data_IF_825188629241
#
_entry.id   IF_825188629241
#
_cell.length_a   1.000
_cell.length_b   1.000
_cell.length_c   1.000
_cell.angle_alpha   90.00
_cell.angle_beta   90.00
_cell.angle_gamma   90.00
#
_symmetry.space_group_name_H-M   'P 1'
#
loop_
_entity.id
_entity.type
_entity.pdbx_description
1 polymer ?
#
# COMPACT_ATOMS: atom_id res chain seq x y z
N UNK A 1 2.25 -26.86 -5.48
CA UNK A 1 2.33 -25.47 -5.79
C UNK A 1 3.35 -25.20 -6.65
N UNK A 2 4.30 -24.40 -6.16
CA UNK A 2 5.39 -24.01 -7.10
C UNK A 2 5.55 -24.43 -8.37
N UNK A 3 6.29 -25.64 -8.77
CA UNK A 3 6.54 -26.74 -9.80
C UNK A 3 5.02 -26.18 -11.11
N UNK A 4 3.84 -26.40 -10.58
CA UNK A 4 2.43 -26.30 -11.00
C UNK A 4 2.24 -24.96 -11.50
N UNK A 5 2.70 -23.85 -11.19
CA UNK A 5 2.33 -22.23 -11.37
C UNK A 5 0.91 -22.02 -10.40
N UNK A 6 0.70 -23.30 -9.66
CA UNK A 6 -0.69 -22.74 -8.60
C UNK A 6 -0.05 -22.05 -7.58
N UNK A 7 -0.09 -20.93 -7.89
CA UNK A 7 0.60 -19.80 -7.16
C UNK A 7 -0.58 -19.13 -6.28
N UNK A 8 -0.78 -18.63 -4.56
CA UNK A 8 -1.34 -17.74 -4.13
C UNK A 8 -2.10 -16.42 -4.40
N UNK A 9 -3.33 -16.09 -4.97
CA UNK A 9 -3.77 -15.04 -5.96
C UNK A 9 -3.99 -13.82 -5.32
N UNK A 10 -3.19 -12.80 -5.77
CA UNK A 10 -3.63 -11.74 -5.18
C UNK A 10 -5.50 -10.94 -5.39
N UNK A 11 -5.85 -11.16 -4.38
CA UNK A 11 -7.46 -10.88 -4.93
C UNK A 11 -7.90 -9.49 -4.23
N UNK A 12 -7.45 -8.55 -3.42
CA UNK A 12 -7.27 -7.24 -3.05
C UNK A 12 -6.49 -6.48 -3.27
N UNK A 13 -5.94 -5.27 -3.62
CA UNK A 13 -4.68 -4.31 -3.85
C UNK A 13 -5.26 -2.82 -2.95
N UNK A 14 -4.60 -2.63 -2.09
CA UNK A 14 -4.59 -0.70 -1.60
C UNK A 14 -3.25 -0.28 -1.67
N UNK A 15 -3.50 0.73 -2.49
CA UNK A 15 -2.03 1.45 -2.64
C UNK A 15 -2.51 3.13 -1.54
N UNK A 16 -1.54 2.55 -0.64
CA UNK A 16 -1.67 4.26 0.39
C UNK A 16 -0.22 5.46 -0.09
N UNK A 17 -0.48 6.51 0.07
CA UNK A 17 0.97 7.86 -0.31
C UNK A 17 1.08 8.02 1.32
N UNK A 18 1.64 7.59 1.77
CA UNK A 18 2.04 8.48 3.47
C UNK A 18 3.22 9.65 3.05
N UNK A 19 2.95 10.58 4.10
CA UNK A 19 3.45 11.63 4.38
C UNK A 19 4.77 10.91 5.73
N UNK A 20 4.80 10.26 6.50
CA UNK A 20 5.25 9.90 7.47
C UNK A 20 5.22 8.22 7.88
N UNK A 21 6.16 7.70 7.80
CA UNK A 21 6.61 5.98 7.65
C UNK A 21 5.82 5.76 9.11
N UNK A 22 6.07 6.40 10.32
CA UNK A 22 5.32 5.67 11.24
C UNK A 22 4.00 5.38 11.33
N UNK A 23 2.76 5.83 10.56
CA UNK A 23 1.72 5.51 10.54
C UNK A 23 1.18 4.26 9.79
N UNK A 24 2.38 3.22 10.10
CA UNK A 24 2.69 1.79 9.59
C UNK A 24 1.33 1.04 10.25
N UNK A 25 -0.04 1.03 10.24
CA UNK A 25 -0.91 -0.25 11.15
C UNK A 25 -0.72 -1.52 11.03
N UNK A 26 0.31 -1.61 9.67
CA UNK A 26 0.77 -3.42 9.13
C UNK A 26 2.03 -3.63 9.72
N UNK A 27 2.65 -3.01 10.63
CA UNK A 27 4.05 -3.48 11.31
C UNK A 27 4.06 -3.95 12.32
N UNK A 28 2.29 -4.03 12.74
CA UNK A 28 1.97 -4.56 14.31
C UNK A 28 1.53 -6.16 13.90
N UNK A 29 2.08 -7.07 14.25
CA UNK A 29 1.09 -8.22 13.88
C UNK A 29 0.14 -8.79 14.06
N UNK A 30 -0.67 -7.98 15.67
CA UNK A 30 -1.54 -8.32 15.88
C UNK A 30 -2.76 -7.84 15.31
N UNK A 31 -2.29 -6.52 14.65
CA UNK A 31 -3.74 -5.92 13.91
C UNK A 31 -3.32 -6.51 12.88
N UNK A 32 -3.00 -7.07 11.86
CA UNK A 32 -2.75 -7.77 10.78
C UNK A 32 -3.42 -8.60 10.98
N UNK A 33 -3.62 -9.79 11.86
CA UNK A 33 -4.06 -10.87 12.00
C UNK A 33 -5.28 -11.17 12.57
N UNK A 34 -5.79 -9.59 13.26
CA UNK A 34 -7.41 -9.44 13.31
C UNK A 34 -7.61 -8.83 12.51
N UNK A 35 -6.84 -8.47 11.01
CA UNK A 35 -7.69 -8.42 9.61
C UNK A 35 -7.98 -9.62 8.78
N UNK A 36 -7.01 -10.06 8.98
CA UNK A 36 -6.95 -11.72 8.35
C UNK A 36 -7.70 -12.56 9.02
N UNK A 37 -8.24 -12.36 10.36
CA UNK A 37 -9.77 -13.03 10.74
C UNK A 37 -11.19 -12.41 10.44
N UNK A 38 -10.93 -11.08 10.44
CA UNK A 38 -11.94 -10.52 9.67
C UNK A 38 -12.78 -10.61 8.35
N UNK A 39 -11.08 -10.64 7.60
CA UNK A 39 -11.39 -10.83 6.06
C UNK A 39 -11.87 -12.99 5.94
N UNK A 40 -11.71 -13.77 6.68
CA UNK A 40 -11.77 -15.16 6.72
C UNK A 40 -13.57 -15.30 6.90
N UNK A 41 -13.69 -14.79 8.34
CA UNK A 41 -14.82 -15.17 8.71
C UNK A 41 -16.06 -14.25 7.88
N UNK A 42 -15.28 -12.96 7.24
CA UNK A 42 -16.47 -12.25 6.00
C UNK A 42 -16.83 -13.10 5.29
N UNK A 43 -15.58 -13.79 4.41
CA UNK A 43 -15.47 -14.99 3.46
C UNK A 43 -16.12 -15.98 3.38
N UNK A 44 -16.12 -16.86 4.93
CA UNK A 44 -16.16 -18.24 4.96
C UNK A 44 -15.09 -19.03 4.52
N UNK A 45 -14.02 -18.62 4.82
CA UNK A 45 -13.11 -19.59 4.74
C UNK A 45 -11.74 -19.69 5.91
N UNK A 46 -10.76 -20.68 5.98
CA UNK A 46 -10.08 -20.74 7.14
C UNK A 46 -9.05 -19.54 6.73
N UNK A 47 -8.65 -19.47 8.24
CA UNK A 47 -7.68 -18.00 8.37
C UNK A 47 -6.67 -18.28 7.73
N UNK A 48 -6.42 -19.94 7.82
CA UNK A 48 -4.79 -19.93 6.90
C UNK A 48 -4.69 -20.16 5.45
N UNK A 49 -5.82 -19.63 4.80
CA UNK A 49 -6.22 -19.55 3.18
C UNK A 49 -6.00 -18.09 3.32
N UNK A 50 -6.28 -17.00 4.04
CA UNK A 50 -6.13 -15.76 3.70
C UNK A 50 -4.59 -14.97 4.11
N UNK A 51 -3.91 -14.36 3.31
CA UNK A 51 -2.87 -13.63 3.75
C UNK A 51 -2.97 -12.70 3.34
N UNK A 52 -1.70 -11.46 4.24
CA UNK A 52 -1.72 -10.63 3.66
C UNK A 52 -0.29 -9.97 3.45
N UNK A 53 0.18 -9.39 2.63
CA UNK A 53 1.79 -9.05 2.34
C UNK A 53 1.60 -7.34 2.72
N UNK A 54 2.27 -6.82 3.25
CA UNK A 54 2.78 -5.08 3.59
C UNK A 54 3.85 -5.27 3.16
N UNK A 55 4.74 -4.30 2.40
CA UNK A 55 6.30 -3.89 2.51
C UNK A 55 6.55 -3.34 3.76
N UNK A 56 7.76 -4.24 4.86
CA UNK A 56 8.20 -4.18 5.89
C UNK A 56 9.37 -2.71 6.04
N UNK A 57 9.40 -2.29 4.12
CA UNK A 57 10.28 -1.01 4.07
C UNK A 57 9.65 -0.34 3.07
N UNK A 58 9.07 1.24 3.53
CA UNK A 58 8.24 2.02 2.38
C UNK A 58 8.81 2.51 1.09
N UNK A 59 8.61 2.67 0.21
CA UNK A 59 9.51 2.61 -0.86
C UNK A 59 9.04 4.16 -1.42
N UNK A 60 9.87 5.09 -1.56
CA UNK A 60 9.93 6.66 -1.91
C UNK A 60 10.05 6.13 -3.62
N UNK A 61 8.90 6.27 -4.96
CA UNK A 61 9.60 6.05 -6.26
C UNK A 61 10.28 6.94 -6.10
N UNK A 62 10.66 8.38 -5.95
CA UNK A 62 11.68 9.17 -5.74
C UNK A 62 12.49 9.87 -4.64
N UNK A 63 13.03 9.08 -4.11
CA UNK A 63 13.94 9.09 -3.04
C UNK A 63 14.97 8.01 -3.01
N UNK A 64 16.18 8.04 -2.39
CA UNK A 64 17.05 7.47 -2.20
C UNK A 64 17.19 7.21 -0.56
N UNK A 65 17.84 5.88 -0.15
CA UNK A 65 17.65 5.81 1.10
C UNK A 65 19.36 6.41 1.69
N UNK A 66 18.50 7.64 2.42
CA UNK A 66 19.88 8.00 3.80
C UNK A 66 19.47 9.48 3.71
N UNK A 67 20.21 10.75 4.06
CA UNK A 67 19.90 12.26 4.49
C UNK A 67 20.04 12.81 3.22
N UNK A 68 19.69 12.30 1.49
CA UNK A 68 19.67 13.16 0.52
C UNK A 68 18.42 12.92 0.05
N UNK A 69 17.42 13.90 0.44
CA UNK A 69 16.24 13.95 -0.61
C UNK A 69 16.66 14.62 -2.27
N UNK A 70 15.89 13.36 -2.95
CA UNK A 70 16.24 13.45 -4.09
C UNK A 70 15.14 14.34 -4.87
N UNK A 71 15.22 15.90 -4.80
CA UNK A 71 14.57 17.12 -5.49
C UNK A 71 15.05 16.68 -7.13
N UNK A 72 14.07 16.39 -7.90
CA UNK A 72 14.71 16.56 -9.22
C UNK A 72 14.96 18.08 -9.49
N UNK A 73 16.23 18.75 -9.85
CA UNK A 73 15.85 20.03 -10.17
C UNK A 73 15.67 19.95 -11.38
N UNK A 74 14.73 20.89 -11.80
CA UNK A 74 14.10 21.61 -13.19
C UNK A 74 14.52 22.98 -13.78
N UNK A 75 16.02 23.15 -14.56
CA UNK A 75 16.25 24.45 -15.02
C UNK A 75 14.94 25.08 -15.69
N UNK A 76 14.60 26.09 -15.06
CA UNK A 76 14.04 27.44 -15.73
C UNK A 76 14.78 28.60 -16.74
N UNK A 77 14.87 28.34 -18.04
CA UNK A 77 15.54 28.85 -19.06
C UNK A 77 15.20 30.48 -19.50
N UNK A 78 14.11 31.13 -18.50
CA UNK A 78 13.45 32.25 -18.86
C UNK A 78 14.10 32.91 -17.48
N UNK A 79 13.68 32.68 -16.52
CA UNK A 79 14.40 33.00 -15.29
C UNK A 79 15.37 32.33 -14.78
N UNK A 80 16.20 32.10 -15.39
CA UNK A 80 17.49 31.59 -15.03
C UNK A 80 17.73 30.93 -13.69
N UNK A 81 16.97 30.36 -13.15
CA UNK A 81 17.22 29.47 -11.82
C UNK A 81 16.55 27.97 -11.76
N UNK A 82 17.16 27.65 -10.87
CA UNK A 82 16.60 25.90 -10.33
C UNK A 82 15.18 25.44 -9.52
N UNK A 83 14.28 25.35 -10.23
CA UNK A 83 13.19 24.63 -9.33
C UNK A 83 13.41 23.19 -9.04
N UNK A 84 12.42 22.86 -8.25
CA UNK A 84 11.77 21.78 -7.52
C UNK A 84 11.01 20.78 -8.26
N UNK A 85 11.07 20.08 -8.79
CA UNK A 85 10.08 19.19 -9.60
C UNK A 85 8.67 19.09 -8.84
N UNK A 86 8.82 18.76 -7.33
CA UNK A 86 7.95 18.79 -6.36
C UNK A 86 7.20 20.07 -6.25
N UNK A 87 7.81 21.28 -6.73
CA UNK A 87 7.07 22.49 -6.13
C UNK A 87 6.28 23.01 -7.41
N UNK A 88 6.59 22.09 -8.84
CA UNK A 88 5.83 22.72 -9.88
C UNK A 88 5.10 22.11 -10.26
N UNK A 89 5.45 20.72 -10.20
CA UNK A 89 4.27 19.24 -10.62
C UNK A 89 3.94 18.86 -9.53
N UNK A 90 2.15 18.57 -9.38
CA UNK A 90 1.24 17.93 -8.50
C UNK A 90 2.43 16.11 -8.60
N UNK A 91 2.21 16.03 -9.70
CA UNK A 91 2.68 14.60 -10.04
C UNK A 91 4.10 14.64 -9.03
N UNK A 92 4.96 15.68 -9.13
CA UNK A 92 6.56 15.66 -8.83
C UNK A 92 5.86 15.57 -7.68
N UNK A 93 5.30 16.05 -6.36
CA UNK A 93 4.80 15.93 -5.81
C UNK A 93 4.67 14.61 -4.69
N UNK A 94 3.50 14.02 -5.46
CA UNK A 94 3.09 12.83 -4.84
C UNK A 94 4.48 11.93 -4.95
N UNK A 95 4.97 11.87 -6.12
CA UNK A 95 5.81 11.05 -6.14
C UNK A 95 7.42 10.93 -5.06
N UNK A 96 7.49 11.71 -4.22
CA UNK A 96 8.14 12.10 -3.11
C UNK A 96 7.58 11.78 -1.95
N UNK A 97 6.58 11.27 -2.02
CA UNK A 97 5.67 10.52 -0.82
C UNK A 97 6.06 8.87 -0.84
N UNK A 98 5.93 8.72 0.78
CA UNK A 98 6.23 7.34 0.73
C UNK A 98 4.79 6.66 0.35
N UNK A 99 4.91 5.04 -0.74
CA UNK A 99 4.13 4.05 -0.95
C UNK A 99 3.99 3.19 -0.37
N UNK A 100 3.19 2.78 0.02
CA UNK A 100 2.55 1.50 1.01
C UNK A 100 1.49 0.46 -0.06
N UNK A 101 2.20 -0.38 0.01
CA UNK A 101 1.17 -1.13 -1.11
C UNK A 101 0.64 -2.53 -0.43
N UNK A 102 -0.83 -2.47 0.37
CA UNK A 102 -1.17 -3.81 1.08
C UNK A 102 -1.58 -4.83 0.00
N UNK A 103 -1.70 -5.95 0.06
CA UNK A 103 -2.14 -7.13 -0.48
C UNK A 103 -2.45 -8.35 -0.16
N UNK A 104 -3.82 -8.65 -0.37
CA UNK A 104 -4.37 -9.82 0.32
C UNK A 104 -4.38 -10.75 -1.22
N UNK A 105 -3.99 -12.05 -0.64
CA UNK A 105 -3.69 -12.96 -1.19
C UNK A 105 -4.71 -14.32 -0.72
N UNK A 106 -4.96 -14.91 -1.57
CA UNK A 106 -5.72 -16.66 -0.92
C UNK A 106 -5.97 -17.56 -1.95
N UNK A 107 -6.41 -18.98 -2.18
CA UNK A 107 -6.30 -19.83 -2.72
C UNK A 107 -6.94 -19.55 -4.21
N UNK A 108 -6.98 -19.73 -5.23
CA UNK A 108 -7.24 -19.26 -6.24
C UNK A 108 -9.12 -19.58 -6.66
N UNK A 109 -9.27 -21.28 -5.46
CA UNK A 109 -10.19 -21.33 -5.47
C UNK A 109 -11.88 -20.36 -4.25
N UNK A 110 -10.77 -19.45 -3.63
CA UNK A 110 -11.13 -18.54 -2.63
C UNK A 110 -11.41 -17.27 -2.84
N UNK A 111 -11.11 -17.08 -4.41
CA UNK A 111 -10.20 -15.69 -4.69
C UNK A 111 -11.59 -14.54 -4.85
N UNK A 112 -12.90 -14.68 -5.08
CA UNK A 112 -13.77 -13.92 -5.44
C UNK A 112 -14.01 -13.59 -4.16
N UNK A 113 -14.64 -14.84 -3.15
CA UNK A 113 -15.22 -14.41 -1.90
C UNK A 113 -14.15 -13.83 -0.91
N UNK A 114 -12.92 -14.13 -0.80
CA UNK A 114 -11.94 -13.11 0.16
C UNK A 114 -11.59 -11.81 -0.98
N UNK A 115 -12.06 -11.63 -2.19
CA UNK A 115 -11.73 -10.30 -2.83
C UNK A 115 -12.72 -8.99 -2.06
N UNK A 116 -14.17 -9.64 -2.43
CA UNK A 116 -15.38 -9.17 -1.93
C UNK A 116 -15.32 -8.97 -0.31
N UNK A 117 -14.97 -9.56 0.77
CA UNK A 117 -14.84 -9.53 1.85
C UNK A 117 -13.93 -8.66 2.01
N UNK A 118 -12.52 -8.57 1.67
CA UNK A 118 -11.44 -7.81 2.00
C UNK A 118 -12.08 -6.45 1.84
N UNK A 119 -12.57 -6.20 0.54
CA UNK A 119 -13.15 -4.66 0.09
C UNK A 119 -14.06 -4.21 1.21
N UNK A 120 -14.89 -5.40 2.02
CA UNK A 120 -16.00 -4.82 2.67
C UNK A 120 -15.21 -4.47 4.25
N UNK A 121 -13.78 -5.16 4.67
CA UNK A 121 -13.32 -5.11 5.63
C UNK A 121 -12.12 -3.76 5.50
N UNK A 122 -11.74 -3.67 4.90
CA UNK A 122 -10.88 -2.22 4.38
C UNK A 122 -11.77 -1.36 4.27
N UNK A 123 -12.92 -1.69 4.04
CA UNK A 123 -13.72 0.10 3.37
C UNK A 123 -14.03 0.56 4.89
N UNK A 124 -15.05 -0.98 5.80
CA UNK A 124 -15.38 -0.64 7.17
C UNK A 124 -14.11 0.21 8.14
N UNK A 125 -12.55 -0.47 8.24
CA UNK A 125 -11.82 -0.06 9.00
C UNK A 125 -10.86 0.88 8.66
N UNK A 126 -10.98 1.74 7.14
CA UNK A 126 -10.41 2.19 6.79
C UNK A 126 -11.37 3.35 5.91
N UNK A 127 -12.79 4.02 6.13
CA UNK A 127 -13.46 5.23 5.96
C UNK A 127 -13.50 5.74 7.76
N UNK A 128 -12.41 5.71 8.31
CA UNK A 128 -12.35 5.96 9.42
C UNK A 128 -11.25 7.43 8.90
N UNK A 129 -10.64 7.12 8.07
CA UNK A 129 -9.34 8.17 8.09
C UNK A 129 -9.43 9.31 6.37
N UNK A 130 -10.85 8.74 5.78
CA UNK A 130 -11.72 9.88 4.80
C UNK A 130 -12.28 11.40 5.64
N UNK A 131 -12.17 11.57 6.48
CA UNK A 131 -12.50 12.66 7.07
C UNK A 131 -11.07 13.44 8.18
N UNK A 132 -10.40 13.89 6.73
CA UNK A 132 -9.50 15.18 7.54
C UNK A 132 -8.78 15.42 5.95
N UNK A 133 -9.41 16.49 4.80
CA UNK A 133 -8.67 17.40 4.87
C UNK A 133 -9.87 18.56 4.27
#
# INVERSE_FOLDING_TARGET
>A
MLQKRELLKSCYEILRHETDPSGRIMENEKVVFAIIESIATEAGVDVEDVFIDSPALPTIPLGTFGDKTFDVKIFDEKNKKLLSLAKISPIGEALTRYMEVIRVYTLPKHREAVSLAATKVFKREFLSEKVSY
#
